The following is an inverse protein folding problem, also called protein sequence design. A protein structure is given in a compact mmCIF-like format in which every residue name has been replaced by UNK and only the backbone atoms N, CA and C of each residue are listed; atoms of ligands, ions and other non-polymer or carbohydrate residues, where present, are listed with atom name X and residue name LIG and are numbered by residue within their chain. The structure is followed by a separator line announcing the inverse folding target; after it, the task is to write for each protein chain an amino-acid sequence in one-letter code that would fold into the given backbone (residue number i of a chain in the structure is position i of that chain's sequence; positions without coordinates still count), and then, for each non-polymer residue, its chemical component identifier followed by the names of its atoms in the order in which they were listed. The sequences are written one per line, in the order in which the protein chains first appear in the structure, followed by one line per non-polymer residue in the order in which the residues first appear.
data_IF_957756425385
#
_entry.id   IF_957756425385
#
_cell.length_a   1.000
_cell.length_b   1.000
_cell.length_c   1.000
_cell.angle_alpha   90.00
_cell.angle_beta   90.00
_cell.angle_gamma   90.00
#
_symmetry.space_group_name_H-M   'P 1'
#
loop_
_entity.id
_entity.type
_entity.pdbx_description
1 polymer ?
#
# COMPACT_ATOMS: atom_id res chain seq x y z
N UNK A 1 -9.73 20.27 -10.53
CA UNK A 1 -9.35 18.70 -9.89
C UNK A 1 -11.00 18.64 -10.32
N UNK A 2 -11.02 16.99 -10.56
CA UNK A 2 -12.17 16.72 -10.21
C UNK A 2 -12.99 16.37 -8.71
N UNK A 3 -14.19 16.13 -8.52
CA UNK A 3 -14.46 16.12 -6.83
C UNK A 3 -13.53 15.01 -6.42
N UNK A 4 -13.50 14.67 -4.86
CA UNK A 4 -13.51 13.41 -4.90
C UNK A 4 -13.99 12.68 -4.19
N UNK A 5 -14.46 10.98 -5.02
CA UNK A 5 -15.90 10.00 -5.02
C UNK A 5 -14.69 8.98 -4.49
N UNK A 6 -15.91 8.39 -3.36
CA UNK A 6 -15.34 7.26 -2.59
C UNK A 6 -16.32 5.94 -3.23
N UNK A 7 -15.74 5.25 -3.98
CA UNK A 7 -16.57 3.82 -4.30
C UNK A 7 -15.84 2.63 -3.78
N UNK A 8 -16.73 1.01 -3.51
CA UNK A 8 -16.04 -0.23 -3.55
C UNK A 8 -14.59 -0.48 -4.37
N UNK A 9 -13.75 -0.72 -3.87
CA UNK A 9 -12.64 -1.61 -4.16
C UNK A 9 -12.77 -2.20 -5.23
N UNK A 10 -13.11 -2.41 -6.79
CA UNK A 10 -13.43 -3.72 -7.45
C UNK A 10 -12.32 -4.83 -7.49
N UNK A 11 -13.33 -6.07 -7.62
CA UNK A 11 -12.02 -7.18 -7.89
C UNK A 11 -11.30 -7.11 -9.14
N UNK A 12 -10.35 -8.02 -8.61
CA UNK A 12 -8.98 -8.18 -9.74
C UNK A 12 -8.83 -6.91 -10.06
N UNK A 13 -9.10 -5.67 -9.99
CA UNK A 13 -8.07 -4.66 -9.90
C UNK A 13 -6.93 -4.01 -8.91
N UNK A 14 -5.89 -3.49 -9.70
CA UNK A 14 -4.94 -3.11 -8.40
C UNK A 14 -4.77 -1.48 -8.69
N UNK A 15 -4.48 -1.53 -7.09
CA UNK A 15 -4.71 0.10 -6.82
C UNK A 15 -3.14 0.54 -5.85
N UNK A 16 -2.98 1.68 -5.98
CA UNK A 16 -1.86 1.97 -5.65
C UNK A 16 -2.03 2.78 -4.43
N UNK A 17 -1.22 2.52 -3.07
CA UNK A 17 -1.45 3.00 -2.11
C UNK A 17 -0.16 3.88 -1.56
N UNK A 18 -0.15 5.49 -1.72
CA UNK A 18 0.97 6.70 -2.13
C UNK A 18 0.90 7.86 -0.99
N UNK A 19 0.76 6.90 0.80
CA UNK A 19 0.78 8.35 1.42
C UNK A 19 2.12 9.03 1.63
N UNK A 20 1.92 10.24 1.30
CA UNK A 20 2.80 11.19 2.00
C UNK A 20 2.82 12.14 2.87
N UNK A 21 3.95 12.31 3.57
CA UNK A 21 4.20 13.86 4.53
C UNK A 21 5.43 14.54 4.37
N UNK A 22 5.05 15.73 5.05
CA UNK A 22 6.68 16.71 4.65
C UNK A 22 8.11 15.17 5.01
N UNK A 23 8.44 15.40 3.89
CA UNK A 23 10.29 15.22 3.02
C UNK A 23 9.64 13.61 3.71
N UNK A 24 8.71 12.99 3.36
CA UNK A 24 8.37 11.26 3.15
C UNK A 24 7.54 10.85 2.57
N UNK A 25 7.55 9.65 1.25
CA UNK A 25 6.76 9.37 1.19
C UNK A 25 6.80 7.22 0.68
N UNK A 26 5.65 7.02 1.39
CA UNK A 26 5.57 5.42 0.78
C UNK A 26 4.80 5.27 -0.30
N UNK A 27 4.99 3.83 -1.07
CA UNK A 27 4.24 4.06 -1.91
C UNK A 27 4.24 2.16 -1.92
N UNK A 28 3.30 1.84 -2.09
CA UNK A 28 2.42 0.26 -2.50
C UNK A 28 1.91 -0.04 -3.57
N UNK A 29 1.94 -0.99 -4.80
CA UNK A 29 0.88 -1.53 -5.62
C UNK A 29 0.47 -3.05 -4.88
N UNK A 30 -1.34 -2.56 -4.61
CA UNK A 30 -2.10 -3.74 -3.86
C UNK A 30 -2.94 -4.68 -5.15
N UNK A 31 -2.76 -5.41 -5.56
CA UNK A 31 -4.00 -6.73 -6.03
C UNK A 31 -5.03 -6.64 -4.73
N UNK A 32 -6.16 -6.60 -5.36
CA UNK A 32 -7.68 -7.25 -4.86
C UNK A 32 -8.10 -8.35 -5.72
N UNK A 33 -7.70 -9.16 -5.09
CA UNK A 33 -8.28 -11.06 -5.78
C UNK A 33 -10.05 -10.89 -5.77
N UNK A 34 -10.60 -11.01 -5.13
CA UNK A 34 -11.65 -11.08 -4.78
C UNK A 34 -12.31 -12.07 -3.95
N UNK A 35 -11.95 -13.08 -3.55
CA UNK A 35 -12.01 -14.13 -2.63
C UNK A 35 -10.87 -14.42 -1.72
N UNK A 36 -9.81 -13.65 -2.23
CA UNK A 36 -8.57 -13.03 -0.87
C UNK A 36 -8.46 -12.16 0.07
N UNK A 37 -7.54 -12.02 0.66
CA UNK A 37 -7.22 -10.95 1.17
C UNK A 37 -6.13 -10.03 0.26
N UNK A 38 -6.27 -8.45 0.10
CA UNK A 38 -5.10 -7.79 -0.72
C UNK A 38 -3.80 -8.12 -0.40
N UNK A 39 -2.91 -8.16 -1.93
CA UNK A 39 -2.01 -8.94 -1.71
C UNK A 39 -0.75 -7.59 -1.90
N UNK A 40 -0.15 -7.25 -1.42
CA UNK A 40 0.78 -5.90 -1.68
C UNK A 40 1.65 -6.70 -2.44
N UNK A 41 2.18 -6.52 -3.95
CA UNK A 41 2.90 -7.01 -4.58
C UNK A 41 4.16 -5.99 -5.12
N UNK A 42 4.70 -5.07 -4.51
CA UNK A 42 5.52 -3.89 -4.49
C UNK A 42 6.58 -4.57 -3.26
N UNK A 43 6.21 -5.76 -2.10
CA UNK A 43 7.24 -5.85 -1.46
C UNK A 43 8.44 -6.62 -1.97
N UNK A 44 9.62 -5.83 -1.38
CA UNK A 44 11.06 -6.35 -1.75
C UNK A 44 11.57 -6.99 -0.63
N UNK A 45 11.91 -8.07 -0.50
CA UNK A 45 12.61 -8.75 1.17
C UNK A 45 14.23 -8.03 1.17
N UNK A 46 15.08 -7.30 0.17
CA UNK A 46 15.75 -6.38 0.75
C UNK A 46 15.99 -5.80 1.44
N UNK A 47 14.79 -4.94 1.38
CA UNK A 47 14.27 -3.57 2.04
C UNK A 47 14.00 -4.09 3.82
N UNK A 48 14.47 -3.20 4.65
CA UNK A 48 13.79 -3.36 6.37
C UNK A 48 12.51 -2.97 6.34
N UNK A 49 11.69 -4.08 6.62
CA UNK A 49 9.74 -3.79 6.78
C UNK A 49 9.84 -3.70 8.29
N UNK A 50 8.68 -2.86 8.60
CA UNK A 50 7.59 -2.55 9.96
C UNK A 50 6.50 -3.46 9.74
N UNK A 51 6.62 -4.54 11.08
CA UNK A 51 5.42 -5.34 10.93
C UNK A 51 4.05 -4.55 11.26
N UNK A 52 3.13 -4.20 11.21
CA UNK A 52 2.28 -3.28 11.55
C UNK A 52 0.97 -4.39 12.39
N UNK A 53 0.12 -3.52 13.23
CA UNK A 53 -1.00 -4.44 14.17
C UNK A 53 -1.67 -4.58 12.92
N UNK A 54 -2.50 -3.89 11.61
CA UNK A 54 -3.29 -4.32 11.24
C UNK A 54 -2.83 -3.72 9.63
N UNK A 55 -3.04 -4.42 8.72
CA UNK A 55 -2.52 -4.58 7.28
C UNK A 55 -0.91 -5.53 7.17
N UNK A 56 -0.18 -5.44 5.81
CA UNK A 56 1.01 -6.28 5.40
C UNK A 56 1.91 -5.17 6.38
N UNK A 57 2.60 -6.25 6.31
CA UNK A 57 4.51 -5.41 6.63
C UNK A 57 4.89 -4.45 5.46
N UNK A 58 5.41 -3.28 6.27
CA UNK A 58 5.64 -1.65 5.21
C UNK A 58 7.06 -1.61 5.47
N UNK A 59 7.86 -0.67 4.10
CA UNK A 59 9.18 -0.66 3.57
C UNK A 59 9.09 0.25 5.18
N UNK A 60 10.23 0.15 6.04
CA UNK A 60 10.60 1.11 7.04
C UNK A 60 11.31 2.31 6.72
N UNK A 61 11.14 3.38 7.36
CA UNK A 61 11.69 4.58 7.29
C UNK A 61 13.16 4.87 7.60
N UNK A 62 14.30 4.85 6.64
CA UNK A 62 15.77 4.92 6.81
C UNK A 62 15.39 6.53 8.24
N UNK A 63 15.17 6.21 9.05
CA UNK A 63 16.10 7.28 10.36
C UNK A 63 17.30 6.99 10.74
N UNK A 64 18.12 8.41 10.22
CA UNK A 64 19.58 8.33 10.81
C UNK A 64 19.72 9.48 11.13
#
# INVERSE_FOLDING_TARGET
MTEAETRPAAERAAFSWNPSIAGTKSEDTIIIDGEKLPEVVSADPAWPVLEVETGPARPDILIR
#
